data_IF_086830997783
#
_entry.id   IF_086830997783
#
_cell.length_a   1.000
_cell.length_b   1.000
_cell.length_c   1.000
_cell.angle_alpha   90.00
_cell.angle_beta   90.00
_cell.angle_gamma   90.00
#
_symmetry.space_group_name_H-M   'P 1'
#
loop_
_entity.id
_entity.type
_entity.pdbx_description
1 polymer ?
#
# COMPACT_ATOMS: atom_id res chain seq x y z
N UNK A 1 8.61 -10.30 7.55
CA UNK A 1 7.65 -9.06 7.67
C UNK A 1 7.14 -8.41 8.78
N UNK A 2 8.06 -7.29 9.07
CA UNK A 2 8.24 -6.61 10.05
C UNK A 2 7.54 -5.46 9.98
N UNK A 3 6.93 -4.92 8.88
CA UNK A 3 5.84 -3.60 8.50
C UNK A 3 5.15 -4.22 9.23
N UNK A 4 3.93 -4.60 9.49
CA UNK A 4 3.02 -4.36 9.89
C UNK A 4 3.53 -4.27 11.68
N UNK A 5 3.70 -4.93 12.18
CA UNK A 5 4.45 -5.28 13.51
C UNK A 5 4.96 -3.54 14.09
N UNK A 6 5.47 -3.29 13.28
CA UNK A 6 6.10 -1.97 13.66
C UNK A 6 5.69 -0.88 13.31
N UNK A 7 4.49 -0.55 12.70
CA UNK A 7 3.64 0.38 12.50
C UNK A 7 2.23 0.02 12.27
N UNK A 8 1.87 1.60 13.16
CA UNK A 8 0.28 1.24 13.49
C UNK A 8 -0.30 1.79 12.23
N UNK A 9 -2.09 2.38 12.12
CA UNK A 9 -2.94 2.74 11.37
C UNK A 9 -2.25 2.50 9.83
N UNK A 10 -1.71 1.63 9.60
CA UNK A 10 -1.55 1.17 8.01
C UNK A 10 -2.81 1.71 7.19
N UNK A 11 -2.68 2.16 6.30
CA UNK A 11 -3.93 2.28 4.88
C UNK A 11 -3.45 1.72 3.19
N UNK A 12 -4.51 0.82 2.85
CA UNK A 12 -3.63 0.14 1.81
C UNK A 12 -4.01 0.71 -0.04
N UNK A 13 -3.69 1.64 -0.25
CA UNK A 13 -3.50 2.13 -1.70
C UNK A 13 -3.46 1.20 -2.86
N UNK A 14 -4.88 0.71 -3.42
CA UNK A 14 -4.62 -0.38 -4.48
C UNK A 14 -4.59 0.44 -6.37
N UNK A 15 -3.69 0.54 -6.99
CA UNK A 15 -3.55 0.85 -8.03
C UNK A 15 -3.69 -0.09 -9.13
N UNK A 16 -5.26 0.10 -9.90
CA UNK A 16 -5.45 -0.97 -10.52
C UNK A 16 -4.49 -1.46 -11.44
N UNK A 17 -4.83 -2.32 -12.72
CA UNK A 17 -3.69 -2.71 -13.66
C UNK A 17 -4.34 -1.48 -14.76
N UNK A 18 -2.90 -1.49 -15.36
CA UNK A 18 -3.22 -0.41 -16.53
C UNK A 18 -2.29 -1.01 -17.77
N UNK A 19 -2.26 -0.91 -18.96
CA UNK A 19 -1.72 -1.09 -19.94
C UNK A 19 -0.51 -1.18 -19.94
N UNK A 20 0.49 0.26 -19.24
CA UNK A 20 1.68 -0.22 -18.91
C UNK A 20 2.42 -0.36 -17.40
N UNK A 21 1.79 -0.93 -16.69
CA UNK A 21 1.53 -1.01 -15.01
C UNK A 21 0.85 -2.10 -14.58
N UNK A 22 1.43 -3.43 -13.74
CA UNK A 22 0.81 -4.17 -13.21
C UNK A 22 0.02 -3.54 -11.69
N UNK A 23 -0.64 -4.48 -11.61
CA UNK A 23 -1.58 -4.13 -10.57
C UNK A 23 -1.10 -3.75 -9.34
N UNK A 24 -1.10 -3.09 -8.47
CA UNK A 24 0.64 -2.90 -7.49
C UNK A 24 -0.46 -2.70 -6.01
N UNK A 25 0.03 -2.66 -4.71
CA UNK A 25 -0.64 -1.71 -3.75
C UNK A 25 0.58 -1.29 -2.89
N UNK A 26 0.22 -0.05 -2.56
CA UNK A 26 1.22 1.19 -1.53
C UNK A 26 0.38 1.03 -0.03
N UNK A 27 0.82 0.30 0.66
CA UNK A 27 1.24 0.49 2.33
C UNK A 27 1.59 1.59 2.77
N UNK A 28 0.89 2.75 3.45
CA UNK A 28 1.07 3.22 4.19
C UNK A 28 0.61 3.96 5.54
N UNK A 29 1.40 3.98 6.64
CA UNK A 29 1.68 3.89 8.01
C UNK A 29 0.73 5.21 8.15
N UNK A 30 0.40 5.54 9.68
CA UNK A 30 0.17 6.36 10.57
C UNK A 30 1.53 7.91 10.14
N UNK A 31 2.62 7.42 10.47
CA UNK A 31 3.68 8.62 10.38
C UNK A 31 4.19 8.46 8.90
N UNK A 32 3.18 8.15 7.87
CA UNK A 32 4.17 8.24 6.67
C UNK A 32 4.54 7.43 5.66
N UNK A 33 5.39 6.68 6.37
CA UNK A 33 5.91 5.14 6.04
C UNK A 33 5.19 4.76 5.03
N UNK A 34 5.78 4.12 3.68
CA UNK A 34 5.35 3.40 2.46
C UNK A 34 5.95 2.42 1.92
N UNK A 35 5.48 1.57 1.57
CA UNK A 35 5.93 0.53 1.07
C UNK A 35 4.69 0.09 -0.06
N UNK A 36 5.58 -0.41 -1.68
CA UNK A 36 5.11 -0.54 -2.17
C UNK A 36 5.04 -2.25 -3.11
N UNK A 37 3.85 -2.77 -3.19
CA UNK A 37 4.30 -4.24 -3.87
C UNK A 37 3.79 -4.58 -5.24
N UNK A 38 3.82 -5.19 -5.91
CA UNK A 38 3.57 -5.57 -7.10
C UNK A 38 2.45 -6.67 -6.56
N UNK A 39 1.18 -6.81 -7.23
CA UNK A 39 -0.14 -7.26 -6.79
C UNK A 39 0.13 -8.68 -7.47
N UNK A 40 1.08 -9.62 -7.93
CA UNK A 40 1.15 -11.08 -8.48
C UNK A 40 -0.24 -11.71 -8.20
N UNK A 41 -0.97 -12.26 -9.22
CA UNK A 41 -2.25 -12.37 -8.29
C UNK A 41 -2.96 -13.25 -7.55
N UNK A 42 -2.12 -14.34 -6.87
CA UNK A 42 -2.47 -15.37 -6.13
C UNK A 42 -1.96 -15.06 -4.65
N UNK A 43 -0.96 -14.49 -4.39
CA UNK A 43 0.05 -14.62 -3.16
C UNK A 43 -0.47 -13.25 -2.53
N UNK A 44 -0.55 -12.43 -3.53
CA UNK A 44 -0.98 -10.75 -2.60
C UNK A 44 -2.17 -10.86 -2.53
N UNK A 45 -3.09 -11.40 -2.68
CA UNK A 45 -4.65 -11.13 -2.09
C UNK A 45 -4.96 -11.45 -1.41
N UNK A 46 -4.12 -13.04 -1.10
CA UNK A 46 -4.18 -13.39 0.11
C UNK A 46 -3.58 -13.23 1.08
N UNK A 47 -2.66 -12.61 0.88
CA UNK A 47 -2.14 -11.40 2.43
C UNK A 47 -3.06 -10.11 2.69
N UNK A 48 -3.63 -9.52 1.54
CA UNK A 48 -4.37 -8.27 1.38
C UNK A 48 -5.62 -9.29 2.09
N UNK A 49 -6.34 -9.89 1.85
CA UNK A 49 -7.55 -10.67 2.21
C UNK A 49 -6.91 -10.98 4.23
N UNK A 50 -5.61 -11.48 4.40
CA UNK A 50 -5.49 -11.98 5.55
C UNK A 50 -5.33 -10.99 6.49
N UNK A 51 -4.95 -9.19 6.25
CA UNK A 51 -4.85 -7.97 7.08
C UNK A 51 -6.08 -7.50 6.96
N UNK A 52 -7.67 -8.11 7.97
CA UNK A 52 -9.05 -8.04 7.34
C UNK A 52 -9.69 -6.81 8.05
N UNK A 53 -8.39 -5.71 8.57
CA UNK A 53 -8.88 -4.79 9.66
C UNK A 53 -7.71 -3.36 8.68
N UNK A 54 -7.08 -3.66 7.81
CA UNK A 54 -6.47 -2.34 6.52
C UNK A 54 -8.17 -1.89 6.02
N UNK A 55 -7.92 -0.48 5.99
CA UNK A 55 -9.05 0.06 5.14
C UNK A 55 -7.85 0.28 3.42
N UNK A 56 -8.90 0.25 2.64
CA UNK A 56 -8.41 -0.19 1.40
C UNK A 56 -9.13 0.90 0.12
N UNK A 57 -7.77 1.34 -0.04
CA UNK A 57 -8.51 2.46 -1.14
C UNK A 57 -8.00 2.16 -2.74
N UNK A 58 -8.80 2.76 -3.29
CA UNK A 58 -8.38 3.09 -4.89
C UNK A 58 -7.65 4.62 -5.22
N UNK A 59 -6.31 4.29 -4.99
CA UNK A 59 -5.10 5.43 -5.31
C UNK A 59 -5.22 5.65 -6.50
N UNK A 60 -6.55 5.71 -7.45
CA UNK A 60 -6.79 6.27 -8.62
C UNK A 60 -7.98 7.14 -8.10
N UNK A 61 -8.76 7.31 -7.64
CA UNK A 61 -10.06 7.83 -6.99
C UNK A 61 -9.60 8.49 -5.89
N UNK A 62 -8.78 8.14 -4.71
CA UNK A 62 -8.60 8.70 -3.70
C UNK A 62 -7.58 9.84 -3.49
N UNK A 63 -6.56 9.21 -4.60
CA UNK A 63 -5.18 10.15 -4.73
C UNK A 63 -4.19 9.28 -2.85
N UNK A 64 -3.15 9.45 -3.38
CA UNK A 64 -2.13 9.27 -1.52
C UNK A 64 -2.37 10.46 -0.82
N UNK A 65 -2.32 10.17 0.39
CA UNK A 65 -2.41 10.78 1.34
C UNK A 65 -0.99 11.58 1.48
N UNK A 66 -1.52 12.79 2.14
CA UNK A 66 -0.57 13.93 2.06
C UNK A 66 0.86 13.71 3.47
N UNK A 67 0.43 12.69 4.22
CA UNK A 67 1.66 12.23 4.65
C UNK A 67 2.75 11.31 4.10
N UNK A 68 2.33 10.64 3.12
CA UNK A 68 3.42 10.20 1.87
C UNK A 68 4.01 11.14 1.31
N UNK A 69 3.69 12.44 1.04
CA UNK A 69 4.63 13.39 0.37
C UNK A 69 5.23 13.75 1.27
N UNK A 70 5.00 13.90 2.45
CA UNK A 70 5.57 14.58 3.59
C UNK A 70 7.51 13.82 3.61
N UNK A 71 7.38 12.57 2.86
CA UNK A 71 8.31 11.85 3.32
C UNK A 71 8.75 11.53 2.25
N UNK A 72 9.68 12.19 1.84
CA UNK A 72 10.23 11.36 0.36
C UNK A 72 11.16 9.69 0.60
N UNK A 73 10.85 9.32 -0.37
CA UNK A 73 10.53 8.02 0.00
C UNK A 73 11.71 7.10 0.39
N UNK A 74 11.95 5.74 0.74
CA UNK A 74 13.10 5.38 1.81
C UNK A 74 14.08 5.02 0.29
N UNK A 75 14.98 6.07 1.03
CA UNK A 75 16.16 6.33 0.24
C UNK A 75 16.94 4.58 0.60
N UNK A 76 16.88 4.62 -0.53
CA UNK A 76 17.66 3.74 -1.63
C UNK A 76 18.61 4.81 -2.78
#
# INVERSE_FOLDING_TARGET
MEFHHAHEGVEAYMEPKTVVSPKSVVLIDAVGEWRRFELKEDVSLRRLSAERALPIFDAALTGYPPRMRRRSGPTD
#
